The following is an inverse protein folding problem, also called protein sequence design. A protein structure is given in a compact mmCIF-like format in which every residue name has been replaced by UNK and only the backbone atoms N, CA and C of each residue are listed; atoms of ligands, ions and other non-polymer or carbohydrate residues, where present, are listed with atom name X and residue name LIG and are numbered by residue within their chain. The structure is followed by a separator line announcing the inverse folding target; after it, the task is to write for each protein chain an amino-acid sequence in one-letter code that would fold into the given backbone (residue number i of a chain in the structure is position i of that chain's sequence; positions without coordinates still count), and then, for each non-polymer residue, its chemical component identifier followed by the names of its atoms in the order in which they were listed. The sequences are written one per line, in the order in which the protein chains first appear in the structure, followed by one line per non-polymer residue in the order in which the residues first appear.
data_IF_681474413962
#
_entry.id   IF_681474413962
#
_cell.length_a   1.000
_cell.length_b   1.000
_cell.length_c   1.000
_cell.angle_alpha   90.00
_cell.angle_beta   90.00
_cell.angle_gamma   90.00
#
_symmetry.space_group_name_H-M   'P 1'
#
loop_
_entity.id
_entity.type
_entity.pdbx_description
1 polymer ?
#
# COMPACT_ATOMS: atom_id res chain seq x y z
N UNK A 1 3.93 -0.16 -8.09
CA UNK A 1 5.62 -1.39 -7.94
C UNK A 1 5.60 -0.69 -6.35
N UNK A 2 5.61 0.26 -5.76
CA UNK A 2 5.73 0.60 -3.79
C UNK A 2 5.24 0.07 -3.44
N UNK A 3 3.77 -0.26 -3.60
CA UNK A 3 2.43 -0.53 -2.96
C UNK A 3 2.53 -2.15 -2.76
N UNK A 4 3.06 -3.41 -3.92
CA UNK A 4 3.04 -4.30 -4.20
C UNK A 4 4.23 -4.89 -2.73
N UNK A 5 5.75 -3.78 -3.16
CA UNK A 5 6.66 -4.17 -1.90
C UNK A 5 6.51 -4.09 -0.66
N UNK A 6 5.44 -2.91 -0.34
CA UNK A 6 5.14 -2.23 1.30
C UNK A 6 4.03 -3.49 1.73
N UNK A 7 3.29 -3.78 0.76
CA UNK A 7 2.11 -5.01 1.21
C UNK A 7 3.06 -6.32 1.79
N UNK A 8 4.03 -7.03 0.59
CA UNK A 8 4.81 -8.21 0.90
C UNK A 8 5.68 -7.90 2.01
N UNK A 9 6.35 -6.37 2.38
CA UNK A 9 7.45 -6.33 3.93
C UNK A 9 6.20 -6.20 4.61
N UNK A 10 5.23 -5.63 4.71
CA UNK A 10 4.27 -5.82 5.95
C UNK A 10 3.96 -6.69 6.24
N UNK A 11 3.37 -7.95 5.69
CA UNK A 11 3.38 -9.13 5.84
C UNK A 11 3.92 -10.06 5.97
N UNK A 12 5.16 -9.82 5.93
CA UNK A 12 6.47 -10.65 6.28
C UNK A 12 7.28 -10.24 7.61
N UNK A 13 7.52 -8.73 7.65
CA UNK A 13 8.53 -8.21 9.11
C UNK A 13 7.19 -8.55 10.05
N UNK A 14 6.05 -7.62 9.81
CA UNK A 14 4.80 -7.20 11.17
C UNK A 14 6.13 -6.55 12.00
N UNK A 15 6.71 -5.63 11.50
CA UNK A 15 7.63 -5.00 12.74
C UNK A 15 7.11 -3.28 12.49
N UNK A 16 6.11 -3.05 11.52
CA UNK A 16 5.65 -1.35 11.33
C UNK A 16 4.68 -1.09 12.43
N UNK A 17 4.42 0.39 12.37
CA UNK A 17 3.66 0.61 13.42
C UNK A 17 2.45 0.55 12.78
N UNK A 18 2.59 1.26 11.72
CA UNK A 18 1.43 1.72 10.30
C UNK A 18 1.64 1.23 9.15
N UNK A 19 0.84 0.94 7.99
CA UNK A 19 1.30 0.88 6.63
C UNK A 19 -0.32 1.68 5.87
N UNK A 20 0.33 2.37 5.18
CA UNK A 20 -0.07 3.49 4.07
C UNK A 20 0.17 3.33 3.36
N UNK A 21 -1.04 2.63 2.14
CA UNK A 21 -0.80 2.44 1.17
C UNK A 21 -1.60 3.05 0.22
N UNK A 22 -0.98 3.73 -0.84
CA UNK A 22 -1.43 4.13 -1.90
C UNK A 22 -1.56 3.99 -3.13
N UNK A 23 -2.53 4.04 -4.17
CA UNK A 23 -2.79 3.92 -5.35
C UNK A 23 -2.22 2.14 -5.44
N UNK A 24 -2.67 1.35 -4.75
CA UNK A 24 -2.32 0.00 -4.81
C UNK A 24 -3.28 -0.97 -5.01
N UNK A 25 -2.37 -2.52 -5.27
CA UNK A 25 -4.06 -3.24 -5.25
C UNK A 25 -3.27 -4.47 -5.00
N UNK A 26 -3.82 -5.62 -5.30
CA UNK A 26 -3.24 -7.24 -5.14
C UNK A 26 -3.28 -7.43 -6.48
N UNK A 27 -3.16 -8.91 -6.85
CA UNK A 27 -3.60 -9.86 -8.49
C UNK A 27 -2.26 -9.14 -9.31
N UNK A 28 -0.72 -9.10 -8.99
CA UNK A 28 0.27 -8.89 -9.76
C UNK A 28 -0.13 -9.29 -11.33
N UNK A 29 -0.34 -10.82 -11.74
CA UNK A 29 -0.94 -11.28 -13.14
C UNK A 29 -1.57 -10.76 -13.62
N UNK A 30 -3.03 -10.31 -12.85
CA UNK A 30 -3.81 -9.83 -13.73
C UNK A 30 -3.58 -8.11 -14.21
N UNK A 31 -2.99 -7.49 -13.56
CA UNK A 31 -2.82 -5.62 -13.44
C UNK A 31 -1.52 -5.92 -14.47
N UNK A 32 -0.55 -6.82 -14.43
CA UNK A 32 0.05 -6.70 -15.82
C UNK A 32 0.07 -7.34 -16.64
N UNK A 33 -1.06 -8.28 -17.34
CA UNK A 33 -1.95 -8.92 -18.20
C UNK A 33 -2.36 -7.52 -18.99
N UNK A 34 -3.26 -6.77 -17.71
CA UNK A 34 -4.56 -6.39 -18.56
C UNK A 34 -3.98 -4.57 -18.73
N UNK A 35 -2.72 -4.32 -17.77
CA UNK A 35 -1.74 -3.27 -17.90
C UNK A 35 -1.80 -2.43 -19.06
N UNK A 36 -1.60 -1.50 -19.37
CA UNK A 36 -1.38 -0.68 -20.25
C UNK A 36 0.10 0.26 -20.24
N UNK A 37 1.15 0.65 -20.98
CA UNK A 37 2.51 1.23 -20.55
C UNK A 37 3.27 0.59 -19.79
N UNK A 38 3.97 0.66 -18.96
CA UNK A 38 4.86 0.00 -18.33
C UNK A 38 4.67 -1.43 -18.31
N UNK A 39 3.58 -1.27 -17.68
CA UNK A 39 2.74 -3.01 -17.01
C UNK A 39 3.22 -3.89 -18.44
N UNK A 40 1.63 -3.41 -20.01
CA UNK A 40 2.23 -4.23 -20.77
C UNK A 40 3.79 -4.64 -21.14
N UNK A 41 4.88 -3.24 -21.04
CA UNK A 41 6.48 -3.20 -21.46
C UNK A 41 7.09 -4.86 -20.25
N UNK A 42 6.70 -4.35 -19.49
CA UNK A 42 7.04 -6.00 -17.98
C UNK A 42 6.23 -7.20 -18.74
N UNK A 43 5.31 -6.71 -19.31
CA UNK A 43 4.39 -8.90 -19.78
C UNK A 43 5.17 -8.67 -21.05
N UNK A 44 5.23 -7.69 -21.97
CA UNK A 44 6.14 -8.68 -22.64
C UNK A 44 7.73 -9.13 -23.06
N UNK A 45 8.44 -8.30 -21.92
CA UNK A 45 9.88 -8.61 -21.50
C UNK A 45 9.58 -10.19 -20.52
N UNK A 46 8.64 -10.08 -19.84
CA UNK A 46 8.46 -11.30 -19.15
C UNK A 46 7.97 -12.99 -20.70
N UNK A 47 7.04 -12.21 -21.22
CA UNK A 47 7.26 -13.56 -22.35
C UNK A 47 8.42 -13.97 -23.55
N UNK A 48 8.83 -12.57 -23.51
CA UNK A 48 10.29 -13.02 -24.37
C UNK A 48 11.30 -13.40 -23.66
N UNK A 49 10.97 -13.61 -22.14
CA UNK A 49 12.23 -14.96 -21.59
C UNK A 49 11.97 -15.95 -21.48
N UNK A 50 11.41 -16.54 -22.68
CA UNK A 50 10.95 -17.52 -23.05
C UNK A 50 9.81 -18.69 -22.21
N UNK A 51 9.78 -18.05 -21.10
CA UNK A 51 8.89 -18.90 -20.41
C UNK A 51 7.26 -19.33 -20.82
N UNK A 52 6.69 -20.66 -20.08
CA UNK A 52 5.17 -20.87 -20.83
C UNK A 52 4.46 -19.81 -19.94
N UNK A 53 3.31 -20.03 -20.45
CA UNK A 53 2.28 -19.27 -19.54
C UNK A 53 2.03 -19.77 -18.21
N UNK A 54 2.15 -20.94 -18.11
CA UNK A 54 2.14 -21.67 -16.58
C UNK A 54 2.96 -21.52 -15.58
N UNK A 55 4.75 -21.02 -16.27
CA UNK A 55 5.47 -20.95 -15.27
C UNK A 55 5.65 -19.65 -15.29
N UNK A 56 5.16 -17.97 -15.91
CA UNK A 56 5.20 -16.94 -15.95
C UNK A 56 3.92 -16.66 -14.76
N UNK A 57 3.24 -17.51 -14.33
CA UNK A 57 1.89 -17.85 -13.81
C UNK A 57 2.73 -18.38 -11.90
N UNK A 58 3.05 -19.25 -12.28
CA UNK A 58 4.03 -19.80 -10.93
C UNK A 58 4.58 -18.78 -10.31
N UNK A 59 5.67 -18.23 -11.49
CA UNK A 59 6.83 -17.42 -10.64
C UNK A 59 6.07 -15.82 -9.92
N UNK A 60 4.95 -15.05 -10.75
CA UNK A 60 4.80 -14.12 -10.14
C UNK A 60 3.65 -14.50 -9.14
N UNK A 61 3.22 -15.41 -9.10
CA UNK A 61 2.69 -15.94 -8.05
C UNK A 61 3.21 -15.86 -6.32
N UNK A 62 4.30 -16.50 -6.53
CA UNK A 62 5.26 -16.22 -5.89
C UNK A 62 5.85 -15.20 -4.91
N UNK A 63 5.09 -14.25 -5.67
CA UNK A 63 5.39 -12.50 -5.45
C UNK A 63 4.61 -11.84 -5.03
N UNK A 64 3.21 -12.68 -5.57
CA UNK A 64 2.13 -12.17 -5.85
C UNK A 64 1.36 -11.54 -3.95
N UNK A 65 0.89 -10.63 -3.68
CA UNK A 65 1.10 -10.01 -2.65
C UNK A 65 -0.46 -10.77 -1.75
N UNK A 66 -1.25 -11.06 -2.27
CA UNK A 66 -3.16 -10.91 -2.09
C UNK A 66 -2.46 -12.72 -1.39
N UNK A 67 -1.34 -13.49 -1.48
CA UNK A 67 -0.68 -14.35 -1.03
C UNK A 67 -0.75 -14.76 0.51
N UNK A 68 -0.30 -13.57 0.99
CA UNK A 68 0.26 -13.15 2.26
C UNK A 68 -0.45 -11.82 2.93
N UNK A 69 -1.39 -11.21 1.98
CA UNK A 69 -1.90 -9.64 2.53
C UNK A 69 -2.49 -10.08 3.77
N UNK A 70 -3.33 -11.42 4.06
CA UNK A 70 -3.64 -11.13 5.54
C UNK A 70 -3.21 -11.61 6.45
N UNK A 71 -1.89 -11.41 6.62
CA UNK A 71 -0.97 -11.26 7.37
C UNK A 71 -0.73 -10.01 7.98
N UNK A 72 -1.20 -8.81 7.25
CA UNK A 72 -0.97 -7.12 7.45
C UNK A 72 -2.30 -7.32 8.42
N UNK A 73 -1.97 -6.55 9.11
CA UNK A 73 -2.87 -6.04 10.27
C UNK A 73 -3.89 -4.77 10.10
N UNK A 74 -4.99 -5.17 9.77
CA UNK A 74 -6.07 -4.47 9.41
C UNK A 74 -6.53 -3.42 10.14
N UNK A 75 -6.20 -3.18 11.38
CA UNK A 75 -6.18 -2.24 12.70
C UNK A 75 -4.77 -1.38 12.60
N UNK A 76 -3.82 -1.34 11.47
CA UNK A 76 -2.96 -0.56 11.64
C UNK A 76 -2.44 -0.34 10.15
N UNK A 77 -3.75 -0.78 8.93
CA UNK A 77 -3.43 -0.42 7.58
C UNK A 77 -4.18 0.44 6.78
N UNK A 78 -4.07 1.38 6.00
CA UNK A 78 -5.05 2.04 5.21
C UNK A 78 -4.83 2.17 4.02
N UNK A 79 -5.99 2.00 3.02
CA UNK A 79 -5.96 1.83 1.81
C UNK A 79 -6.54 2.84 0.90
N UNK A 80 -5.31 3.10 0.18
CA UNK A 80 -6.02 4.59 -0.31
C UNK A 80 -6.13 4.23 -2.13
N UNK A 81 -7.37 3.90 -2.63
CA UNK A 81 -7.32 3.41 -4.20
C UNK A 81 -8.25 4.64 -4.52
N UNK A 82 -7.89 4.50 -5.85
CA UNK A 82 -8.49 5.70 -7.09
C UNK A 82 -9.50 4.79 -7.86
N UNK A 83 -10.83 6.22 -7.70
CA UNK A 83 -11.83 5.02 -8.26
C UNK A 83 -11.86 5.31 -9.72
N UNK A 84 -11.59 5.99 -10.61
CA UNK A 84 -11.26 5.99 -11.94
C UNK A 84 -10.03 4.90 -12.44
N UNK A 85 -8.96 4.61 -11.66
CA UNK A 85 -7.60 4.54 -12.20
C UNK A 85 -7.94 3.19 -13.46
N UNK A 86 -6.74 3.62 -14.10
CA UNK A 86 -6.28 2.39 -15.14
C UNK A 86 -5.44 1.83 -15.46
N UNK A 87 -4.38 2.13 -14.67
CA UNK A 87 -2.80 1.72 -13.81
C UNK A 87 -3.41 0.38 -13.12
N UNK A 88 -4.31 0.65 -12.25
CA UNK A 88 -4.61 0.09 -10.85
C UNK A 88 -5.81 -0.03 -10.80
N UNK A 89 -6.85 -0.81 -11.88
CA UNK A 89 -8.20 -0.70 -11.81
C UNK A 89 -8.91 -1.28 -10.32
N UNK A 90 -9.85 -0.23 -9.61
CA UNK A 90 -10.25 -0.35 -8.68
C UNK A 90 -10.83 -1.84 -7.86
N UNK A 91 -11.17 -2.71 -8.69
CA UNK A 91 -10.98 -4.38 -8.08
C UNK A 91 -9.91 -4.58 -7.58
N UNK A 92 -8.84 -4.63 -8.10
CA UNK A 92 -7.54 -4.74 -7.54
C UNK A 92 -7.06 -4.63 -6.39
N UNK A 93 -7.56 -3.25 -5.95
CA UNK A 93 -7.52 -2.30 -4.83
C UNK A 93 -8.29 -3.69 -3.81
N UNK A 94 -9.77 -3.59 -3.66
CA UNK A 94 -11.07 -4.31 -3.40
C UNK A 94 -10.70 -5.90 -2.99
N UNK A 95 -9.94 -6.35 -3.99
CA UNK A 95 -9.09 -7.42 -3.80
C UNK A 95 -8.21 -7.74 -2.69
N UNK A 96 -7.64 -6.71 -2.50
CA UNK A 96 -6.48 -6.53 -1.39
C UNK A 96 -7.18 -6.04 -0.12
N UNK A 97 -7.91 -5.08 -0.10
CA UNK A 97 -8.67 -5.16 1.32
C UNK A 97 -9.30 -5.79 1.90
N UNK A 98 -10.14 -6.73 0.88
CA UNK A 98 -11.01 -8.01 1.66
C UNK A 98 -10.17 -9.03 1.77
N UNK A 99 -8.68 -9.05 1.51
CA UNK A 99 -7.71 -9.91 1.59
C UNK A 99 -7.02 -9.63 2.93
N UNK A 100 -7.40 -8.16 3.39
CA UNK A 100 -6.30 -8.26 4.08
C UNK A 100 -7.60 -7.45 5.75
N UNK A 101 -9.24 -7.85 4.91
CA UNK A 101 -9.93 -7.57 6.20
C UNK A 101 -10.09 -6.26 6.49
N UNK A 102 -10.37 -5.13 5.33
CA UNK A 102 -9.76 -3.88 5.74
C UNK A 102 -11.51 -3.31 6.56
N UNK A 103 -11.57 -2.92 7.18
CA UNK A 103 -12.82 -1.95 7.50
C UNK A 103 -13.19 -1.10 7.15
N UNK A 104 -14.17 -0.86 6.37
CA UNK A 104 -14.52 0.61 5.70
C UNK A 104 -13.98 1.70 5.84
N UNK A 105 -13.52 2.22 6.76
CA UNK A 105 -13.24 3.72 7.56
C UNK A 105 -11.54 3.51 6.71
N UNK A 106 -11.12 2.62 6.80
CA UNK A 106 -9.91 2.50 6.56
C UNK A 106 -9.72 2.13 4.62
N UNK A 107 -10.04 2.33 3.82
CA UNK A 107 -10.54 1.98 2.52
C UNK A 107 -10.78 2.82 1.52
N UNK A 108 -10.22 4.37 1.60
CA UNK A 108 -10.34 5.54 1.09
C UNK A 108 -10.34 5.02 -0.38
N UNK A 109 -11.34 5.42 -0.85
CA UNK A 109 -11.69 6.25 -2.20
C UNK A 109 -11.61 6.75 -3.09
N UNK A 110 -10.81 7.51 -3.76
CA UNK A 110 -10.47 9.32 -4.05
C UNK A 110 -10.57 8.89 -5.50
N UNK A 111 -11.82 10.32 -5.91
CA UNK A 111 -12.41 10.52 -6.75
C UNK A 111 -11.23 11.15 -7.81
N UNK A 112 -10.27 10.37 -8.03
CA UNK A 112 -9.56 10.95 -9.07
C UNK A 112 -8.80 9.17 -10.11
N UNK A 113 -8.13 9.34 -11.03
CA UNK A 113 -7.40 8.65 -11.86
C UNK A 113 -6.16 8.29 -10.78
N UNK A 114 -5.30 7.46 -11.39
CA UNK A 114 -3.97 7.15 -10.86
C UNK A 114 -3.12 7.71 -10.42
N UNK A 115 -2.78 8.88 -11.74
CA UNK A 115 -2.20 10.19 -11.75
C UNK A 115 -2.73 11.63 -11.18
N UNK A 116 -3.98 11.75 -11.43
CA UNK A 116 -4.25 12.73 -10.69
C UNK A 116 -4.83 12.62 -9.37
N UNK A 117 -4.54 11.20 -8.83
CA UNK A 117 -3.95 11.60 -6.99
C UNK A 117 -2.79 11.93 -6.14
N UNK A 118 -1.89 12.34 -7.39
CA UNK A 118 -1.18 13.41 -6.75
C UNK A 118 -1.72 14.15 -6.10
N UNK A 119 -3.21 15.47 -6.11
CA UNK A 119 -3.62 16.20 -6.10
C UNK A 119 -4.28 15.84 -4.48
N UNK A 120 -4.46 14.55 -4.10
CA UNK A 120 -4.48 14.29 -2.72
C UNK A 120 -3.38 14.26 -1.82
N UNK A 121 -1.96 14.07 -2.39
CA UNK A 121 -1.05 13.92 -1.34
C UNK A 121 -0.70 14.65 -0.63
N UNK A 122 -1.25 16.03 -0.65
CA UNK A 122 -0.66 16.92 0.60
C UNK A 122 -1.52 16.71 1.71
N UNK A 123 -2.87 16.41 1.40
CA UNK A 123 -4.06 15.98 2.34
C UNK A 123 -3.86 14.42 3.09
N UNK A 124 -3.37 13.54 2.38
CA UNK A 124 -2.86 12.07 2.46
C UNK A 124 -1.65 11.97 3.56
N UNK A 125 -0.33 13.13 3.29
CA UNK A 125 0.69 13.26 4.12
C UNK A 125 0.30 13.78 5.52
N UNK A 126 -0.83 14.99 5.40
CA UNK A 126 -1.05 15.20 6.81
C UNK A 126 -1.36 14.01 7.52
N UNK A 127 -2.91 13.05 6.71
CA UNK A 127 -3.03 11.92 7.87
C UNK A 127 -2.25 10.85 8.03
N UNK A 128 -0.91 10.59 7.06
CA UNK A 128 0.15 10.10 7.43
C UNK A 128 0.93 10.40 8.64
N UNK A 129 0.90 11.87 9.13
CA UNK A 129 1.28 12.10 10.04
C UNK A 129 0.65 12.12 11.35
N UNK A 130 -1.35 12.33 11.06
CA UNK A 130 -1.50 11.36 12.23
C UNK A 130 -1.45 10.37 12.61
N UNK A 131 -1.57 9.62 11.99
CA UNK A 131 -1.49 8.33 11.87
C UNK A 131 -0.39 7.78 12.91
N UNK A 132 0.50 8.42 12.63
CA UNK A 132 2.05 7.81 13.06
C UNK A 132 2.89 8.64 14.39
N UNK A 133 1.73 10.00 14.75
CA UNK A 133 1.61 10.73 15.47
C UNK A 133 0.46 10.93 15.86
N UNK A 134 -0.08 10.22 17.11
CA UNK A 134 -1.27 10.67 17.08
C UNK A 134 -1.21 11.83 18.29
N UNK A 135 -2.08 12.73 18.14
CA UNK A 135 -1.96 13.99 18.80
C UNK A 135 -2.54 13.45 20.33
N UNK A 136 -1.17 14.11 21.05
CA UNK A 136 -1.07 13.33 23.14
C UNK A 136 0.06 12.36 23.06
N UNK A 137 0.77 11.85 21.77
CA UNK A 137 1.93 11.47 22.24
C UNK A 137 2.91 12.48 22.66
N UNK A 138 3.87 12.31 24.10
CA UNK A 138 4.74 13.23 24.60
C UNK A 138 5.41 13.95 23.38
N UNK A 139 5.59 15.15 22.85
CA UNK A 139 7.10 15.37 22.43
C UNK A 139 8.33 15.15 23.11
N UNK A 140 8.75 14.43 22.06
CA UNK A 140 10.60 14.24 23.02
C UNK A 140 11.18 15.32 22.71
N UNK A 141 10.75 16.74 23.77
CA UNK A 141 11.31 17.25 23.84
C UNK A 141 11.18 18.73 25.16
N UNK A 142 10.41 18.58 26.07
CA UNK A 142 9.91 19.59 27.56
C UNK A 142 11.23 19.35 27.96
N UNK A 143 12.62 19.58 28.07
CA UNK A 143 13.29 19.78 28.77
C UNK A 143 12.62 19.83 30.27
N UNK A 144 13.03 19.02 31.51
CA UNK A 144 13.00 19.27 32.82
C UNK A 144 13.28 20.43 32.93
N UNK A 145 12.73 21.61 33.44
CA UNK A 145 12.95 22.21 34.10
C UNK A 145 13.32 22.12 35.25
N UNK A 146 14.61 21.66 35.91
CA UNK A 146 15.12 20.98 37.04
C UNK A 146 14.97 22.49 37.98
N UNK A 147 14.26 22.53 38.84
CA UNK A 147 14.17 23.37 40.17
C UNK A 147 15.27 23.28 41.27
N UNK A 148 16.12 24.11 40.74
CA UNK A 148 16.96 24.60 41.99
C UNK A 148 16.48 25.47 42.51
N UNK A 149 16.01 25.22 43.71
CA UNK A 149 15.35 26.08 44.74
C UNK A 149 16.09 25.18 46.11
N UNK A 150 17.04 25.86 46.92
CA UNK A 150 17.68 26.10 48.25
C UNK A 150 17.77 24.32 48.80
N UNK A 151 18.70 24.77 50.12
CA UNK A 151 19.26 25.46 50.81
C UNK A 151 20.63 26.49 50.60
#
# INVERSE_FOLDING_TARGET
MGGFVATLAGSLDGRYDAHVLLLCGGDLYGILSRGQKDAAKTMERLRASGLSEDELRRQLHSIEPLRIAQRLPADRTWLYAARFDRVVPLEHAELLADRIGLPAERFIRLPCNHYSGIYYLPGILIKMRDILIPVGSPEEGEEAEETKTCP
#
